data_IF_313043897140
#
_entry.id   IF_313043897140
#
_cell.length_a   1.000
_cell.length_b   1.000
_cell.length_c   1.000
_cell.angle_alpha   90.00
_cell.angle_beta   90.00
_cell.angle_gamma   90.00
#
_symmetry.space_group_name_H-M   'P 1'
#
loop_
_entity.id
_entity.type
_entity.pdbx_description
1 polymer ?
#
# COMPACT_ATOMS: atom_id res chain seq x y z
N UNK A 1 -0.83 5.69 -18.86
CA UNK A 1 -0.97 5.57 -17.72
C UNK A 1 -1.23 3.96 -17.06
N UNK A 2 -0.85 3.44 -16.60
CA UNK A 2 -0.71 2.42 -15.58
C UNK A 2 -1.05 2.28 -14.52
N UNK A 3 -2.53 1.58 -13.71
CA UNK A 3 -3.05 1.22 -12.66
C UNK A 3 -2.47 0.34 -11.61
N UNK A 4 -2.23 0.68 -10.79
CA UNK A 4 -1.47 -0.35 -9.64
C UNK A 4 -2.16 -1.03 -8.38
N UNK A 5 -2.63 -1.74 -8.29
CA UNK A 5 -3.38 -1.73 -6.94
C UNK A 5 -2.78 -2.47 -5.73
N UNK A 6 -3.29 -1.76 -4.50
CA UNK A 6 -2.26 -2.19 -3.46
C UNK A 6 -3.47 -2.78 -2.30
N UNK A 7 -2.80 -3.96 -2.08
CA UNK A 7 -4.11 -4.50 -0.79
C UNK A 7 -3.15 -4.64 0.32
N UNK A 8 -3.72 -4.02 1.87
CA UNK A 8 -3.26 -4.15 3.16
C UNK A 8 -3.80 -5.11 3.99
N UNK A 9 -2.82 -6.06 4.53
CA UNK A 9 -3.68 -6.61 5.67
C UNK A 9 -3.14 -5.87 6.66
N UNK A 10 -3.87 -5.38 7.93
CA UNK A 10 -3.79 -4.56 8.82
C UNK A 10 -4.25 -5.65 10.42
N UNK A 11 -3.61 -5.73 10.83
CA UNK A 11 -4.24 -5.96 12.41
C UNK A 11 -3.76 -4.95 13.32
N UNK A 12 -4.62 -4.19 14.65
CA UNK A 12 -4.44 -3.59 15.34
C UNK A 12 -5.26 -4.57 16.28
N UNK A 13 -5.31 -3.53 17.65
CA UNK A 13 -5.23 -4.65 19.28
C UNK A 13 -6.84 -4.87 19.17
N UNK A 14 -7.75 -4.67 18.15
CA UNK A 14 -9.13 -5.13 18.04
C UNK A 14 -10.09 -5.80 17.08
N UNK A 15 -9.29 -5.37 16.25
CA UNK A 15 -9.51 -6.62 14.95
C UNK A 15 -8.34 -6.56 13.88
N UNK A 16 -8.48 -7.63 12.93
CA UNK A 16 -8.48 -7.13 11.46
C UNK A 16 -8.94 -7.12 10.44
N UNK A 17 -8.33 -6.55 9.68
CA UNK A 17 -8.68 -5.82 8.01
C UNK A 17 -8.01 -5.64 6.74
N UNK A 18 -8.69 -5.39 5.94
CA UNK A 18 -7.84 -5.49 4.35
C UNK A 18 -7.96 -3.84 4.06
N UNK A 19 -7.16 -2.93 3.75
CA UNK A 19 -6.97 -1.76 3.66
C UNK A 19 -7.04 -1.93 1.86
N UNK A 20 -7.72 -1.93 0.98
CA UNK A 20 -7.56 -1.46 -0.55
C UNK A 20 -7.67 0.12 -1.11
N UNK A 21 -6.73 -0.06 -2.30
CA UNK A 21 -6.42 1.69 -2.84
C UNK A 21 -5.79 1.19 -4.13
N UNK A 22 -5.69 2.30 -5.05
CA UNK A 22 -5.01 2.26 -6.18
C UNK A 22 -4.39 3.88 -6.67
N UNK A 23 -3.54 3.58 -7.24
CA UNK A 23 -3.10 4.74 -8.18
C UNK A 23 -2.33 4.68 -9.41
N UNK A 24 -2.76 5.93 -10.09
CA UNK A 24 -2.38 5.93 -11.66
C UNK A 24 -0.78 6.73 -11.58
N UNK A 25 -0.36 5.75 -12.78
CA UNK A 25 1.18 6.23 -12.88
C UNK A 25 1.17 6.20 -14.23
N UNK A 26 2.25 7.49 -14.28
CA UNK A 26 2.70 6.89 -15.97
C UNK A 26 3.54 6.16 -16.48
N UNK A 27 3.90 5.66 -17.64
CA UNK A 27 4.27 4.03 -17.87
C UNK A 27 5.82 4.15 -17.47
N UNK A 28 5.76 5.29 -18.29
CA UNK A 28 7.86 5.83 -17.93
C UNK A 28 8.33 5.78 -16.65
N UNK A 29 7.62 6.49 -15.78
CA UNK A 29 8.26 6.92 -14.55
C UNK A 29 7.82 4.94 -13.94
N UNK A 30 7.29 4.70 -13.56
CA UNK A 30 7.02 3.55 -12.86
C UNK A 30 7.83 2.55 -13.62
N UNK A 31 8.14 2.62 -14.78
CA UNK A 31 8.91 1.24 -15.15
C UNK A 31 10.27 1.12 -14.70
N UNK A 32 10.64 2.24 -14.68
CA UNK A 32 12.16 2.63 -14.24
C UNK A 32 12.47 2.21 -12.90
N UNK A 33 11.53 2.15 -12.09
CA UNK A 33 11.79 2.51 -10.76
C UNK A 33 10.67 1.90 -9.65
N UNK A 34 9.84 0.81 -10.34
CA UNK A 34 8.75 -0.03 -9.49
C UNK A 34 8.67 -0.34 -8.57
N UNK A 35 10.02 -0.93 -7.79
CA UNK A 35 10.25 -1.83 -6.67
C UNK A 35 10.09 -0.74 -5.45
N UNK A 36 10.77 0.31 -5.65
CA UNK A 36 11.21 1.30 -4.59
C UNK A 36 9.97 2.15 -4.84
N UNK A 37 9.17 2.83 -5.65
CA UNK A 37 7.90 3.38 -5.53
C UNK A 37 6.86 2.78 -4.93
N UNK A 38 6.98 1.31 -5.25
CA UNK A 38 5.91 0.60 -4.10
C UNK A 38 6.39 -0.03 -2.72
N UNK A 39 7.41 0.21 -2.14
CA UNK A 39 7.79 1.05 -1.09
C UNK A 39 7.31 1.80 -0.02
N UNK A 40 7.78 2.87 -1.14
CA UNK A 40 7.48 4.17 -0.73
C UNK A 40 6.11 4.60 -0.30
N UNK A 41 5.12 3.85 -1.27
CA UNK A 41 3.60 3.82 -1.01
C UNK A 41 3.32 3.54 -0.02
N UNK A 42 3.60 2.09 0.62
CA UNK A 42 2.63 1.07 1.30
C UNK A 42 3.64 2.00 2.40
N UNK A 43 4.58 2.62 2.87
CA UNK A 43 5.07 2.98 3.79
C UNK A 43 4.59 3.67 4.20
N UNK A 44 4.16 5.32 3.16
CA UNK A 44 3.30 6.49 3.18
C UNK A 44 1.89 5.96 3.52
N UNK A 45 1.24 5.24 3.62
CA UNK A 45 0.08 4.43 3.36
C UNK A 45 0.05 3.39 4.81
N UNK A 46 0.82 2.74 5.38
CA UNK A 46 1.35 2.38 6.52
C UNK A 46 0.76 3.65 7.65
N UNK A 47 1.63 4.88 7.05
CA UNK A 47 2.15 5.92 8.33
C UNK A 47 0.44 6.73 8.19
N UNK A 48 0.05 6.45 7.38
CA UNK A 48 -1.70 7.03 7.73
C UNK A 48 -2.54 6.05 7.87
N UNK A 49 -2.57 4.61 8.36
CA UNK A 49 -3.00 3.92 9.50
C UNK A 49 -2.88 3.88 10.79
N UNK A 50 -1.71 4.07 10.57
CA UNK A 50 -0.72 3.98 12.34
C UNK A 50 -1.46 5.40 12.57
N UNK A 51 -1.34 6.85 11.95
CA UNK A 51 -2.19 7.84 12.70
C UNK A 51 -3.69 7.42 12.96
N UNK A 52 -4.10 6.72 12.35
CA UNK A 52 -5.57 6.59 11.70
C UNK A 52 -5.74 5.40 12.95
N UNK A 53 -5.02 4.37 13.37
CA UNK A 53 -5.68 3.56 14.42
C UNK A 53 -4.73 3.59 15.37
N UNK A 54 -3.63 4.60 15.64
CA UNK A 54 -2.55 4.29 16.81
C UNK A 54 -1.88 3.38 16.09
N UNK A 55 -0.43 3.61 16.80
CA UNK A 55 0.94 2.75 17.44
C UNK A 55 0.46 1.33 17.27
N UNK A 56 -0.68 0.43 17.83
CA UNK A 56 -1.12 -0.58 18.05
C UNK A 56 -1.50 -1.12 16.48
N UNK A 57 -1.73 -0.35 15.44
CA UNK A 57 -1.63 -0.87 14.06
C UNK A 57 -0.37 -1.89 14.10
N UNK A 58 -0.52 -2.97 13.19
CA UNK A 58 0.62 -3.59 12.33
C UNK A 58 0.36 -4.40 11.25
N UNK A 59 1.53 -3.92 10.31
CA UNK A 59 1.31 -4.49 8.78
C UNK A 59 1.34 -5.88 8.75
N UNK A 60 0.57 -6.74 8.70
CA UNK A 60 0.47 -8.31 8.90
C UNK A 60 1.27 -8.67 7.02
N UNK A 61 0.70 -8.37 5.85
CA UNK A 61 1.18 -8.57 4.34
C UNK A 61 0.61 -7.58 3.77
N UNK A 62 1.03 -8.02 2.74
CA UNK A 62 0.02 -6.80 1.35
C UNK A 62 0.71 -7.61 0.52
N UNK A 63 -0.12 -7.19 -0.88
CA UNK A 63 0.02 -7.61 -2.31
C UNK A 63 -0.11 -6.61 -2.95
N UNK A 64 0.41 -6.60 -4.53
CA UNK A 64 0.46 -5.68 -5.12
C UNK A 64 -0.26 -6.34 -6.30
N UNK A 65 -0.98 -5.90 -7.35
CA UNK A 65 -1.39 -6.13 -8.56
C UNK A 65 -1.73 -4.93 -9.67
N UNK A 66 -1.17 -5.20 -11.02
CA UNK A 66 -0.54 -4.35 -12.24
C UNK A 66 -1.70 -4.41 -13.06
N UNK A 67 -2.56 -4.01 -13.44
CA UNK A 67 -3.01 -3.65 -15.05
C UNK A 67 -2.10 -3.69 -16.20
N UNK A 68 -2.20 -4.58 -16.68
CA UNK A 68 -1.13 -5.20 -17.51
C UNK A 68 -1.22 -4.37 -18.97
#
# INVERSE_FOLDING_TARGET
MRRVFYEMNVMTKGETFTKKFSIEYDRNEYDSNSENLDAEIISYKWSELVNEYGIDAFLVSYSIEREL
#
